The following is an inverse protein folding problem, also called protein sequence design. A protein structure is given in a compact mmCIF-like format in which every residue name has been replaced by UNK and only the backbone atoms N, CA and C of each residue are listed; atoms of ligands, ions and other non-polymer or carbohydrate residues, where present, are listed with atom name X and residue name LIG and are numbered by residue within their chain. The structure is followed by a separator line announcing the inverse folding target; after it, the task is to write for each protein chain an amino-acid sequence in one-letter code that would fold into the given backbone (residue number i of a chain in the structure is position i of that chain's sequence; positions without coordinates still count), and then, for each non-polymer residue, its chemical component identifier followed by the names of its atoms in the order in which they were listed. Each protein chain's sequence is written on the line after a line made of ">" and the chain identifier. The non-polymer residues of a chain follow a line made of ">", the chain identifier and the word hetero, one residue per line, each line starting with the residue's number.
data_IF_544417357239
#
_entry.id   IF_544417357239
#
_cell.length_a   1.000
_cell.length_b   1.000
_cell.length_c   1.000
_cell.angle_alpha   90.00
_cell.angle_beta   90.00
_cell.angle_gamma   90.00
#
_symmetry.space_group_name_H-M   'P 1'
#
loop_
_entity.id
_entity.type
_entity.pdbx_description
1 polymer ?
#
# COMPACT_ATOMS: atom_id res chain seq x y z
N UNK A 1 7.07 -4.50 -3.97
CA UNK A 1 6.32 -5.58 -2.85
C UNK A 1 7.66 -6.33 -1.82
N UNK A 2 8.46 -6.79 -2.42
CA UNK A 2 9.76 -7.82 -1.91
C UNK A 2 10.72 -6.95 -1.44
N UNK A 3 11.66 -5.44 -1.65
CA UNK A 3 11.54 -4.51 -0.43
C UNK A 3 11.26 -4.08 0.97
N UNK A 4 9.80 -3.84 0.57
CA UNK A 4 8.53 -3.62 1.61
C UNK A 4 8.40 -5.02 2.79
N UNK A 5 8.47 -6.38 2.28
CA UNK A 5 8.50 -6.99 3.21
C UNK A 5 9.64 -7.83 3.75
N UNK A 6 11.18 -7.03 2.89
CA UNK A 6 12.09 -7.70 3.40
C UNK A 6 12.42 -6.62 4.70
N UNK A 7 11.66 -5.38 4.21
CA UNK A 7 12.26 -4.51 5.79
C UNK A 7 10.88 -4.32 6.88
N UNK A 8 10.03 -5.15 6.46
CA UNK A 8 8.90 -5.88 7.24
C UNK A 8 9.70 -6.50 8.31
N UNK A 9 10.18 -7.84 7.38
CA UNK A 9 10.94 -8.75 8.28
C UNK A 9 11.85 -8.47 8.98
N UNK A 10 12.46 -7.59 8.82
CA UNK A 10 14.17 -7.90 9.27
C UNK A 10 13.76 -6.63 10.25
N UNK A 11 12.89 -6.13 10.58
CA UNK A 11 12.69 -4.90 11.49
C UNK A 11 13.70 -3.27 10.97
N UNK A 12 13.66 -3.25 9.88
CA UNK A 12 14.58 -2.32 8.87
C UNK A 12 13.14 -1.48 8.53
N UNK A 13 12.93 -0.26 9.17
CA UNK A 13 11.78 0.69 9.40
C UNK A 13 12.19 1.56 7.66
N UNK A 14 12.97 1.95 7.72
CA UNK A 14 13.92 3.29 6.84
C UNK A 14 13.80 2.09 5.16
N UNK A 15 14.42 0.60 5.45
CA UNK A 15 13.92 0.04 4.31
C UNK A 15 12.52 -0.09 3.35
N UNK A 16 11.66 -0.43 4.55
CA UNK A 16 10.20 -0.85 4.13
C UNK A 16 9.59 0.57 3.58
N UNK A 17 9.71 1.98 4.74
CA UNK A 17 9.23 3.18 4.00
C UNK A 17 9.61 3.55 2.75
N UNK A 18 11.38 3.06 2.34
CA UNK A 18 11.80 3.90 1.43
C UNK A 18 10.93 2.92 -0.01
N UNK A 19 11.03 2.16 -0.19
CA UNK A 19 9.86 1.11 -0.77
C UNK A 19 9.04 1.94 -1.62
N UNK A 20 8.57 2.95 -0.93
CA UNK A 20 7.30 3.64 -1.55
C UNK A 20 7.46 5.02 -2.41
N UNK A 21 6.53 4.89 -3.17
CA UNK A 21 7.00 6.19 -4.32
C UNK A 21 6.48 7.67 -3.53
N UNK A 22 7.76 7.82 -2.41
CA UNK A 22 7.53 9.23 -1.81
C UNK A 22 7.72 10.35 -2.71
N UNK A 23 9.38 10.81 -2.95
CA UNK A 23 9.61 12.09 -3.56
C UNK A 23 9.26 11.61 -5.52
N UNK A 24 9.17 10.51 -5.81
CA UNK A 24 9.19 9.89 -7.14
C UNK A 24 7.75 10.49 -7.45
N UNK A 25 6.39 9.80 -6.68
CA UNK A 25 5.49 10.26 -7.11
C UNK A 25 5.17 11.67 -6.71
N UNK A 26 5.83 12.43 -5.79
CA UNK A 26 5.40 13.98 -5.46
C UNK A 26 6.28 15.05 -6.91
N UNK A 27 7.39 14.20 -7.43
CA UNK A 27 7.46 15.12 -8.90
C UNK A 27 7.25 14.68 -9.81
N UNK A 28 6.25 13.65 -10.27
CA UNK A 28 5.03 13.10 -11.43
C UNK A 28 3.96 13.32 -11.09
N UNK A 29 2.95 13.99 -9.99
CA UNK A 29 2.06 14.32 -9.75
C UNK A 29 1.35 15.08 -10.59
N UNK A 30 0.66 14.69 -11.65
CA UNK A 30 -0.56 15.34 -12.50
C UNK A 30 -1.24 15.81 -12.00
N UNK A 31 -1.68 17.12 -11.12
CA UNK A 31 -2.35 18.02 -10.40
C UNK A 31 -3.51 18.34 -11.65
N UNK A 32 -3.11 18.27 -12.73
CA UNK A 32 -4.06 18.98 -13.97
C UNK A 32 -4.95 17.81 -13.90
N UNK A 33 -4.72 16.80 -14.29
CA UNK A 33 -5.37 15.41 -14.34
C UNK A 33 -6.05 14.88 -12.90
N UNK A 34 -5.46 15.20 -11.85
CA UNK A 34 -6.09 15.02 -10.38
C UNK A 34 -7.43 16.04 -10.73
N UNK A 35 -7.04 17.26 -10.88
CA UNK A 35 -8.30 18.19 -10.59
C UNK A 35 -9.86 17.79 -11.47
N UNK A 36 -9.62 17.24 -13.06
CA UNK A 36 -10.15 16.68 -13.84
C UNK A 36 -11.11 15.56 -13.06
N UNK A 37 -10.08 14.82 -13.01
CA UNK A 37 -11.04 13.28 -12.36
C UNK A 37 -12.07 13.98 -10.66
N UNK A 38 -11.70 14.76 -10.25
CA UNK A 38 -11.67 15.57 -8.76
C UNK A 38 -13.32 15.96 -9.20
N UNK A 39 -13.41 16.86 -10.11
CA UNK A 39 -13.94 18.14 -10.39
C UNK A 39 -15.61 17.91 -10.12
N UNK A 40 -16.63 16.40 -10.18
CA UNK A 40 -17.20 16.63 -9.84
C UNK A 40 -17.65 16.43 -8.14
N UNK A 41 -16.30 16.24 -7.32
CA UNK A 41 -16.54 16.45 -6.11
C UNK A 41 -16.05 17.72 -5.19
N UNK A 42 -15.24 18.35 -6.02
CA UNK A 42 -14.70 19.57 -5.76
C UNK A 42 -15.15 20.86 -6.49
N UNK A 43 -15.09 22.20 -5.28
CA UNK A 43 -16.00 23.43 -5.84
C UNK A 43 -14.64 23.82 -7.24
N UNK A 44 -15.29 24.66 -8.05
CA UNK A 44 -14.50 24.44 -9.42
C UNK A 44 -13.15 25.89 -8.73
N UNK A 45 -12.68 25.72 -7.44
CA UNK A 45 -11.68 26.48 -6.82
C UNK A 45 -9.95 25.97 -6.66
N UNK A 46 -10.10 24.90 -7.31
CA UNK A 46 -9.31 23.87 -6.73
C UNK A 46 -7.82 24.31 -8.22
N UNK A 47 -6.69 24.90 -7.78
CA UNK A 47 -5.92 25.54 -8.71
C UNK A 47 -4.77 24.01 -9.05
N UNK A 48 -4.39 24.26 -9.81
CA UNK A 48 -3.20 22.57 -9.92
C UNK A 48 -1.94 23.58 -9.65
N UNK A 49 -1.58 24.00 -9.54
CA UNK A 49 -0.41 25.77 -9.52
C UNK A 49 -0.39 25.80 -7.87
N UNK A 50 -1.22 25.76 -7.26
CA UNK A 50 -1.42 25.72 -6.07
C UNK A 50 -0.20 25.72 -5.02
N UNK A 51 0.61 27.03 -4.68
CA UNK A 51 1.89 26.94 -3.68
C UNK A 51 1.67 26.19 -2.72
N UNK A 52 2.69 25.77 -3.03
CA UNK A 52 3.09 24.42 -1.49
C UNK A 52 2.68 23.05 -1.96
N UNK A 53 1.91 22.92 -2.93
CA UNK A 53 1.23 21.69 -2.97
C UNK A 53 2.24 20.86 -3.18
N UNK A 54 3.38 20.96 -3.47
CA UNK A 54 4.33 19.68 -3.79
C UNK A 54 5.18 19.23 -2.14
N UNK A 55 4.94 20.24 -1.36
CA UNK A 55 5.44 20.15 -0.20
C UNK A 55 4.35 19.18 1.07
N UNK A 56 3.26 19.82 0.26
CA UNK A 56 1.87 18.95 1.15
C UNK A 56 1.72 17.34 0.68
N UNK A 57 2.36 17.38 -0.61
CA UNK A 57 1.67 16.04 -1.21
C UNK A 57 3.07 14.62 -0.48
N UNK A 58 4.15 15.65 -0.39
CA UNK A 58 5.45 14.88 0.04
C UNK A 58 5.39 14.73 1.46
N UNK A 59 4.66 15.64 2.57
CA UNK A 59 4.73 15.02 4.10
C UNK A 59 3.60 13.74 4.05
N UNK A 60 2.22 14.35 3.35
CA UNK A 60 1.29 13.35 2.89
C UNK A 60 1.60 11.65 2.47
N UNK A 61 2.19 11.56 1.57
CA UNK A 61 2.87 10.58 1.09
C UNK A 61 3.96 9.93 2.45
N UNK A 62 4.81 10.44 2.79
CA UNK A 62 5.69 10.39 4.14
C UNK A 62 4.97 9.53 4.90
N UNK A 63 3.92 10.28 5.46
CA UNK A 63 2.77 9.98 6.76
C UNK A 63 2.25 8.63 5.86
N UNK A 64 2.00 8.61 4.98
CA UNK A 64 0.86 7.55 4.71
C UNK A 64 1.85 5.96 4.76
N UNK A 65 3.06 6.19 4.08
CA UNK A 65 3.60 5.07 3.97
C UNK A 65 4.34 4.68 5.28
N UNK A 66 4.43 5.66 6.14
CA UNK A 66 4.82 5.09 7.75
C UNK A 66 3.55 4.89 8.84
N UNK A 67 2.60 4.96 8.07
CA UNK A 67 1.17 5.06 9.00
C UNK A 67 1.03 3.56 8.04
N UNK A 68 1.14 2.81 6.97
CA UNK A 68 1.06 1.90 6.32
C UNK A 68 1.66 0.39 7.04
N UNK A 69 2.92 0.85 7.32
CA UNK A 69 4.18 0.16 7.83
C UNK A 69 3.81 -0.65 9.27
N UNK A 70 3.48 0.63 10.37
CA UNK A 70 2.86 0.94 11.33
C UNK A 70 1.44 -0.32 11.71
N UNK A 71 0.29 0.36 10.57
CA UNK A 71 -0.88 -1.00 10.63
C UNK A 71 -0.19 -2.20 10.19
N UNK A 72 0.77 -2.64 9.52
CA UNK A 72 0.67 -3.69 9.46
C UNK A 72 1.60 -4.56 10.26
N UNK A 73 1.93 -3.75 10.88
CA UNK A 73 3.14 -4.67 12.12
C UNK A 73 2.38 -4.60 12.99
N UNK A 74 1.61 -3.72 13.18
CA UNK A 74 0.22 -3.71 14.12
C UNK A 74 -0.73 -5.02 14.54
N UNK A 75 -1.08 -5.16 13.49
CA UNK A 75 -2.23 -6.21 13.06
C UNK A 75 -1.65 -7.83 13.45
N UNK A 76 -0.36 -7.46 12.84
CA UNK A 76 0.50 -9.01 12.85
C UNK A 76 0.22 -8.97 13.72
N UNK A 77 1.71 -8.16 14.86
CA UNK A 77 1.83 -8.31 16.24
C UNK A 77 0.83 -9.07 17.65
N UNK A 78 -0.67 -8.33 16.90
CA UNK A 78 -1.89 -8.13 17.90
C UNK A 78 -2.44 -9.37 17.56
N UNK A 79 -2.79 -9.57 16.32
CA UNK A 79 -3.49 -11.14 15.86
C UNK A 79 -3.03 -12.54 16.36
N UNK A 80 -4.47 -12.80 16.97
CA UNK A 80 -4.54 -14.19 17.67
C UNK A 80 -4.25 -15.15 16.49
N UNK A 81 -5.57 -14.59 15.62
CA UNK A 81 -6.22 -15.57 14.60
C UNK A 81 -6.17 -14.71 12.85
N UNK A 82 -5.91 -15.20 11.66
CA UNK A 82 -5.80 -15.04 10.58
C UNK A 82 -7.52 -13.91 10.75
N UNK A 83 -8.35 -14.17 10.91
CA UNK A 83 -9.66 -13.27 11.18
C UNK A 83 -9.40 -12.07 11.67
N UNK A 84 -8.77 -12.16 12.93
CA UNK A 84 -8.22 -10.78 13.38
C UNK A 84 -7.15 -10.12 13.01
N UNK A 85 -6.55 -10.73 12.00
CA UNK A 85 -5.37 -9.43 10.92
C UNK A 85 -6.83 -8.94 9.58
N UNK A 86 -7.88 -9.76 9.15
CA UNK A 86 -8.36 -9.51 8.21
C UNK A 86 -10.07 -8.97 9.28
N UNK A 87 -10.15 -8.20 10.12
CA UNK A 87 -11.41 -8.18 10.75
C UNK A 87 -10.94 -6.67 11.08
N UNK A 88 -9.26 -6.35 11.25
CA UNK A 88 -8.75 -5.00 11.89
C UNK A 88 -8.86 -5.28 13.22
N UNK A 89 -7.83 -4.65 13.66
CA UNK A 89 -7.71 -4.52 15.28
C UNK A 89 -7.94 -2.91 15.79
N UNK A 90 -8.82 -2.68 16.57
CA UNK A 90 -9.35 -1.22 16.80
C UNK A 90 -8.14 -0.68 16.88
N UNK A 91 -7.98 0.58 15.92
CA UNK A 91 -7.32 2.00 16.40
C UNK A 91 -5.85 1.76 16.52
N UNK A 92 -5.09 1.98 15.62
CA UNK A 92 -3.58 1.82 15.53
C UNK A 92 -3.35 3.53 15.37
N UNK A 93 -3.52 4.15 16.46
CA UNK A 93 -2.96 5.54 16.42
C UNK A 93 -1.68 6.19 16.87
N UNK A 94 -0.93 6.75 16.57
CA UNK A 94 0.06 7.86 16.67
C UNK A 94 -0.51 9.16 17.25
N UNK A 95 -0.57 8.97 18.93
CA UNK A 95 -1.34 10.12 19.53
C UNK A 95 0.05 11.16 19.79
N UNK A 96 1.33 10.72 19.74
CA UNK A 96 2.14 11.37 20.20
C UNK A 96 4.12 11.08 19.10
N UNK A 97 4.75 11.82 19.56
CA UNK A 97 5.91 11.53 19.10
C UNK A 97 6.73 10.52 19.74
N UNK A 98 6.33 10.19 21.28
CA UNK A 98 6.86 9.28 22.00
C UNK A 98 6.43 8.35 21.43
N UNK A 99 4.90 7.89 20.93
CA UNK A 99 4.72 6.52 20.25
C UNK A 99 5.08 5.87 18.96
N UNK A 100 5.78 6.94 18.43
CA UNK A 100 6.27 6.77 16.78
C UNK A 100 7.90 6.55 17.34
N UNK A 101 8.37 6.90 18.09
CA UNK A 101 9.81 6.36 19.29
C UNK A 101 10.12 5.21 19.59
N UNK A 102 8.30 4.63 20.33
CA UNK A 102 8.35 3.67 20.85
C UNK A 102 8.26 2.77 19.92
N UNK A 103 7.60 2.60 18.43
CA UNK A 103 6.85 1.78 17.39
C UNK A 103 8.20 1.14 16.74
N UNK A 104 9.21 2.59 16.58
CA UNK A 104 10.02 2.22 15.74
C UNK A 104 11.41 1.34 16.93
N UNK A 105 11.09 1.32 18.19
CA UNK A 105 12.49 0.60 18.81
C UNK A 105 11.39 -0.82 18.72
N UNK A 106 10.31 -1.05 18.92
CA UNK A 106 9.67 -2.22 19.22
C UNK A 106 9.63 -3.06 17.67
N UNK A 107 9.44 -2.50 16.94
CA UNK A 107 9.72 -2.57 15.50
C UNK A 107 11.07 -3.64 14.98
N UNK A 108 12.36 -2.85 15.94
CA UNK A 108 13.58 -3.34 15.61
C UNK A 108 14.03 -4.78 16.67
N UNK A 109 13.02 -4.68 17.46
CA UNK A 109 13.38 -5.53 18.52
C UNK A 109 12.57 -6.41 18.58
N UNK A 110 11.60 -6.83 17.64
CA UNK A 110 10.15 -7.53 17.80
C UNK A 110 11.00 -8.99 17.10
N UNK A 111 10.91 -10.00 17.73
CA UNK A 111 10.81 -11.53 17.30
C UNK A 111 9.65 -12.38 16.64
N UNK A 112 8.72 -11.69 16.86
CA UNK A 112 7.77 -12.26 15.98
C UNK A 112 7.52 -12.44 14.78
N UNK A 113 8.67 -11.89 14.04
CA UNK A 113 8.75 -11.92 12.40
C UNK A 113 9.48 -13.02 12.32
N UNK A 114 10.22 -13.92 13.24
CA UNK A 114 10.92 -14.48 12.96
C UNK A 114 10.55 -16.31 12.39
N UNK A 115 9.13 -15.99 12.63
CA UNK A 115 8.10 -17.02 11.55
C UNK A 115 7.32 -16.59 11.00
N UNK A 116 7.56 -15.42 9.86
CA UNK A 116 7.20 -14.80 8.70
C UNK A 116 7.42 -15.24 7.78
N UNK A 117 7.39 -15.76 6.46
CA UNK A 117 8.44 -16.31 5.59
C UNK A 117 7.56 -15.85 4.35
N UNK A 118 8.07 -14.86 3.32
CA UNK A 118 7.67 -15.05 2.09
C UNK A 118 7.30 -16.16 1.15
N UNK A 119 6.11 -16.76 0.58
CA UNK A 119 5.88 -17.57 -0.44
C UNK A 119 6.49 -17.74 -1.68
N UNK A 120 5.36 -16.38 -2.16
CA UNK A 120 5.36 -16.08 -3.49
C UNK A 120 4.90 -14.40 -3.54
N UNK A 121 5.30 -14.16 -4.63
CA UNK A 121 4.96 -12.89 -4.91
C UNK A 121 4.17 -12.92 -6.46
N UNK A 122 2.70 -12.34 -6.63
CA UNK A 122 2.51 -12.17 -8.15
C UNK A 122 1.95 -10.75 -8.71
N UNK A 123 2.15 -10.93 -9.77
CA UNK A 123 1.03 -9.28 -9.93
C UNK A 123 -0.17 -10.22 -10.14
N UNK A 124 -0.99 -8.93 -10.22
CA UNK A 124 -2.03 -9.05 -10.43
C UNK A 124 -3.08 -9.98 -11.57
N UNK A 125 -2.55 -9.10 -12.92
CA UNK A 125 -2.12 -9.98 -14.19
C UNK A 125 -2.24 -11.46 -14.25
N UNK A 126 -1.62 -12.03 -12.99
CA UNK A 126 -0.59 -13.48 -13.59
C UNK A 126 -1.88 -14.63 -11.77
N UNK A 127 -2.12 -13.52 -11.30
CA UNK A 127 -3.32 -14.18 -10.20
C UNK A 127 -4.57 -15.20 -10.38
N UNK A 128 -4.25 -16.74 -10.23
CA UNK A 128 -4.74 -17.68 -10.74
C UNK A 128 -6.27 -17.92 -10.88
N UNK A 129 -6.78 -16.77 -10.38
CA UNK A 129 -8.53 -16.76 -10.28
C UNK A 129 -9.20 -16.01 -11.26
N UNK A 130 -9.97 -17.13 -12.19
CA UNK A 130 -10.49 -16.37 -13.75
C UNK A 130 -11.50 -15.41 -13.45
N UNK A 131 -12.54 -15.55 -12.33
CA UNK A 131 -13.37 -14.51 -11.98
C UNK A 131 -12.94 -13.60 -11.30
N UNK A 132 -11.82 -12.87 -10.85
CA UNK A 132 -10.68 -12.46 -10.38
C UNK A 132 -10.47 -11.57 -11.77
N UNK A 133 -9.85 -11.96 -12.51
CA UNK A 133 -9.01 -11.76 -13.83
C UNK A 133 -9.97 -11.11 -14.56
N UNK A 134 -11.33 -11.41 -14.72
CA UNK A 134 -12.72 -11.13 -15.33
C UNK A 134 -12.75 -9.90 -15.12
N UNK A 135 -12.85 -9.74 -13.41
CA UNK A 135 -13.43 -8.56 -12.92
C UNK A 135 -12.38 -7.53 -13.33
N UNK A 136 -10.89 -8.17 -12.91
CA UNK A 136 -10.28 -7.09 -12.66
C UNK A 136 -9.62 -6.78 -14.34
N UNK A 137 -9.99 -7.17 -15.52
CA UNK A 137 -10.09 -6.67 -16.71
C UNK A 137 -10.88 -5.88 -17.33
N UNK A 138 -12.05 -5.72 -16.45
CA UNK A 138 -13.40 -5.29 -16.71
C UNK A 138 -12.79 -4.00 -17.37
N UNK A 139 -13.78 -3.19 -18.35
CA UNK A 139 -13.54 -1.73 -18.59
C UNK A 139 -13.60 -0.73 -17.54
N UNK A 140 -14.56 -0.82 -16.52
CA UNK A 140 -14.67 0.19 -15.39
C UNK A 140 -13.27 0.29 -14.73
N UNK A 141 -12.82 -1.11 -14.54
CA UNK A 141 -11.79 -1.20 -13.51
C UNK A 141 -10.22 -0.73 -14.38
N UNK A 142 -10.08 -0.82 -15.45
CA UNK A 142 -9.28 -0.55 -16.43
C UNK A 142 -9.24 0.78 -16.34
N UNK A 143 -10.11 1.60 -17.21
CA UNK A 143 -10.51 2.73 -16.66
C UNK A 143 -9.99 3.42 -15.73
N UNK A 144 -10.32 3.05 -14.53
CA UNK A 144 -10.31 3.56 -12.92
C UNK A 144 -8.57 3.74 -12.31
N UNK A 145 -7.74 2.01 -13.00
CA UNK A 145 -6.35 2.07 -12.86
C UNK A 145 -5.96 3.18 -14.03
N UNK A 146 -5.97 2.99 -15.52
CA UNK A 146 -5.14 4.06 -15.96
C UNK A 146 -5.59 5.75 -15.64
N UNK A 147 -6.94 6.29 -15.33
CA UNK A 147 -7.07 7.27 -14.90
C UNK A 147 -6.00 7.31 -13.41
N UNK A 148 -5.82 6.53 -12.32
CA UNK A 148 -4.70 6.63 -10.94
C UNK A 148 -3.47 6.92 -11.56
N UNK A 149 -3.19 5.70 -12.91
CA UNK A 149 -1.86 5.59 -13.22
C UNK A 149 -1.62 7.61 -14.07
N UNK A 150 -2.20 8.16 -14.91
CA UNK A 150 -2.23 9.10 -15.71
C UNK A 150 -2.07 10.21 -14.41
N UNK A 151 -2.84 10.62 -12.96
CA UNK A 151 -3.04 11.27 -11.80
C UNK A 151 -1.33 11.12 -11.04
N UNK A 152 -0.79 9.64 -11.39
CA UNK A 152 0.69 9.51 -10.03
C UNK A 152 1.42 9.80 -11.19
N UNK A 153 1.61 10.21 -12.99
CA UNK A 153 2.25 10.35 -13.66
C UNK A 153 3.04 9.34 -13.68
N UNK A 154 2.91 8.26 -13.55
CA UNK A 154 3.44 6.69 -13.69
C UNK A 154 3.33 5.75 -14.90
N UNK A 155 4.68 5.53 -15.16
CA UNK A 155 4.45 4.35 -16.54
C UNK A 155 3.50 3.85 -16.82
N UNK A 156 3.19 2.70 -15.52
CA UNK A 156 2.61 1.61 -15.22
C UNK A 156 2.03 1.35 -14.19
N UNK A 157 1.11 0.57 -13.63
CA UNK A 157 0.38 0.19 -12.43
C UNK A 157 0.16 -0.93 -12.61
N UNK A 158 0.28 -1.87 -11.56
CA UNK A 158 0.02 -3.14 -11.02
C UNK A 158 0.05 -3.12 -9.43
N UNK A 159 -1.02 -4.01 -8.98
CA UNK A 159 -1.58 -4.41 -7.68
C UNK A 159 -0.62 -5.31 -8.03
N UNK A 160 0.34 -5.74 -6.93
CA UNK A 160 0.82 -7.14 -6.40
C UNK A 160 0.74 -7.91 -5.10
N UNK A 161 0.05 -8.92 -5.16
CA UNK A 161 -0.10 -9.63 -4.19
C UNK A 161 1.33 -10.40 -3.49
N UNK A 162 1.20 -10.51 -2.30
CA UNK A 162 2.30 -11.53 -1.74
C UNK A 162 1.62 -12.94 -0.99
N UNK A 163 2.21 -13.78 -1.04
CA UNK A 163 1.24 -14.96 -0.14
C UNK A 163 2.80 -15.02 1.25
N UNK A 164 2.11 -14.64 2.75
CA UNK A 164 3.52 -15.07 3.93
C UNK A 164 2.76 -15.80 4.54
N UNK A 165 3.71 -16.88 4.94
CA UNK A 165 2.93 -17.66 5.87
C UNK A 165 3.38 -17.18 7.22
N UNK A 166 2.68 -17.28 8.14
CA UNK A 166 2.92 -16.93 9.72
C UNK A 166 2.33 -17.48 10.48
N UNK A 167 3.52 -18.53 11.50
CA UNK A 167 2.99 -19.56 12.86
C UNK A 167 2.45 -20.57 11.77
N UNK A 168 1.92 -21.17 10.83
CA UNK A 168 1.63 -22.06 9.95
C UNK A 168 0.37 -21.81 9.31
N UNK A 169 0.31 -20.61 9.50
CA UNK A 169 -0.99 -19.87 8.84
C UNK A 169 -0.95 -19.31 7.62
N UNK A 170 -0.91 -18.80 6.28
CA UNK A 170 -1.15 -18.04 5.16
C UNK A 170 -2.21 -16.89 4.86
N UNK A 171 -1.37 -15.78 5.02
CA UNK A 171 -1.81 -14.41 4.68
C UNK A 171 -2.15 -14.26 3.24
N UNK A 172 -2.85 -13.19 2.63
CA UNK A 172 -2.18 -12.41 1.39
C UNK A 172 -1.94 -10.93 1.80
N UNK A 173 -0.78 -10.02 1.16
CA UNK A 173 -0.83 -9.05 1.38
C UNK A 173 -0.65 -8.32 0.23
N UNK A 174 -1.96 -7.52 -0.07
CA UNK A 174 -1.78 -6.90 -1.38
C UNK A 174 -1.52 -5.51 -1.49
N UNK A 175 -1.00 -5.01 -2.46
CA UNK A 175 -0.12 -3.83 -2.76
C UNK A 175 -0.56 -2.58 -3.91
N UNK A 176 -0.68 -1.71 -4.25
CA UNK A 176 -0.74 -0.99 -5.46
C UNK A 176 0.93 -0.63 -5.65
N UNK A 177 1.38 -0.80 -7.02
CA UNK A 177 2.50 -0.52 -7.30
C UNK A 177 2.69 0.53 -8.43
N UNK A 178 4.06 1.48 -8.61
CA UNK A 178 3.95 2.30 -9.49
C UNK A 178 5.53 1.66 -10.74
N UNK A 179 5.23 2.55 -11.79
CA UNK A 179 6.95 2.26 -12.22
C UNK A 179 6.95 3.45 -12.85
N UNK A 180 8.33 4.04 -12.61
CA UNK A 180 8.22 5.16 -12.79
C UNK A 180 9.93 4.85 -13.35
N UNK A 181 10.04 5.57 -15.13
CA UNK A 181 12.01 5.39 -15.35
C UNK A 181 11.92 3.81 -15.58
N UNK A 182 11.27 2.65 -15.37
CA UNK A 182 11.18 1.48 -15.19
C UNK A 182 11.80 0.81 -14.26
N UNK A 183 11.20 1.48 -12.73
CA UNK A 183 11.88 1.24 -11.02
C UNK A 183 11.11 1.18 -10.86
N UNK A 184 10.31 -0.05 -10.24
CA UNK A 184 9.22 -0.32 -9.30
C UNK A 184 9.33 0.29 -8.10
N UNK A 185 8.02 0.83 -7.39
CA UNK A 185 7.75 1.06 -6.59
C UNK A 185 6.10 1.27 -5.63
N UNK A 186 5.92 0.72 -4.33
CA UNK A 186 4.90 0.86 -3.51
C UNK A 186 4.40 1.98 -3.22
N UNK A 187 3.07 2.01 -3.92
CA UNK A 187 1.99 3.14 -3.89
C UNK A 187 1.12 3.26 -2.68
N UNK A 188 0.30 2.41 -2.79
CA UNK A 188 -0.44 2.06 -1.54
C UNK A 188 -1.06 0.88 -1.09
N UNK A 189 -1.06 0.38 0.20
CA UNK A 189 -1.86 -0.68 0.89
C UNK A 189 -2.79 -1.13 -0.50
N UNK A 190 -3.12 -2.14 -0.46
CA UNK A 190 -4.56 -2.98 -1.16
C UNK A 190 -4.65 -2.95 -2.65
N UNK A 191 -4.84 -1.31 -2.96
CA UNK A 191 -4.83 -1.48 -4.32
C UNK A 191 -6.31 -1.80 -5.38
N UNK A 192 -5.98 -1.47 -6.54
CA UNK A 192 -7.86 -2.25 -6.86
C UNK A 192 -7.56 -3.40 -7.17
N UNK A 193 -6.75 -3.99 -7.31
CA UNK A 193 -6.92 -6.12 -7.18
C UNK A 193 -7.03 -6.14 -5.94
N UNK A 194 -6.44 -5.91 -4.67
CA UNK A 194 -7.14 -6.26 -3.35
C UNK A 194 -8.17 -5.83 -2.97
N UNK A 195 -8.97 -4.96 -3.52
CA UNK A 195 -10.20 -4.35 -3.13
C UNK A 195 -11.20 -5.38 -3.81
N UNK A 196 -10.56 -6.15 -5.24
CA UNK A 196 -11.41 -6.35 -5.62
C UNK A 196 -11.97 -8.02 -4.96
N UNK A 197 -10.67 -8.88 -4.45
CA UNK A 197 -11.05 -9.86 -3.71
C UNK A 197 -11.16 -9.72 -2.04
N UNK A 198 -11.92 -8.03 -2.03
CA UNK A 198 -12.39 -8.40 -0.89
C UNK A 198 -11.64 -8.12 0.65
N UNK A 199 -10.05 -7.68 0.10
CA UNK A 199 -9.40 -7.23 1.30
C UNK A 199 -9.42 -5.37 2.02
N UNK A 200 -9.30 -5.81 3.06
CA UNK A 200 -9.06 -4.39 3.74
C UNK A 200 -8.97 -3.12 3.33
N UNK A 201 -8.81 -2.10 3.79
CA UNK A 201 -7.81 -1.08 3.09
C UNK A 201 -6.35 -1.31 3.88
N UNK A 202 -6.05 -1.96 4.75
CA UNK A 202 -4.72 -2.42 5.17
C UNK A 202 -3.88 -3.53 4.72
N UNK A 203 -4.36 -4.13 3.23
CA UNK A 203 -4.26 -4.85 1.86
C UNK A 203 -3.78 -6.04 3.12
N UNK A 204 -4.05 -6.47 3.43
CA UNK A 204 -3.59 -8.27 4.54
C UNK A 204 -4.92 -8.70 4.53
N UNK A 205 -5.33 -10.26 3.82
CA UNK A 205 -6.41 -10.93 3.59
C UNK A 205 -6.73 -12.39 3.69
N UNK A 206 -6.76 -13.12 3.26
CA UNK A 206 -7.36 -14.37 3.26
C UNK A 206 -7.97 -14.73 2.31
N UNK A 207 -7.26 -15.86 1.72
CA UNK A 207 -8.19 -15.88 0.34
C UNK A 207 -8.28 -17.63 0.33
N UNK A 208 -9.24 -17.89 0.54
CA UNK A 208 -9.70 -19.52 0.63
C UNK A 208 -9.76 -20.01 -0.33
#
# INVERSE_FOLDING_TARGET
>A
MQAYLDGLLNGDAEKAISSFAIETFTAHFDWKTYAERRSMYLPNSYSPDWFGAEQVNLAVRFRDAAGALYTQYRLIALADTPYDMQDGIDAVHFDSTNDLENFTREFADDDIRSNMHVEEIVCAEEYPDADFQERYASEANTKNREGLRKECGADELCTVFASVSFDGEQYWFAMETACYDGVWYNLSLNGNGGALLGFPAYGIGIVE
#
